data_IF_741487964482
#
_entry.id   IF_741487964482
#
_cell.length_a   1.000
_cell.length_b   1.000
_cell.length_c   1.000
_cell.angle_alpha   90.00
_cell.angle_beta   90.00
_cell.angle_gamma   90.00
#
_symmetry.space_group_name_H-M   'P 1'
#
loop_
_entity.id
_entity.type
_entity.pdbx_description
1 polymer ?
#
# COMPACT_ATOMS: atom_id res chain seq x y z
N UNK A 1 11.40 20.61 -14.06
CA UNK A 1 10.81 20.48 -12.59
C UNK A 1 9.42 19.94 -12.66
N UNK A 2 8.45 20.18 -13.40
CA UNK A 2 7.19 19.55 -13.88
C UNK A 2 7.41 18.50 -13.52
N UNK A 3 8.04 17.02 -13.98
CA UNK A 3 8.27 15.56 -14.11
C UNK A 3 8.43 15.11 -12.65
N UNK A 4 8.80 16.25 -11.53
CA UNK A 4 9.26 15.95 -9.93
C UNK A 4 7.74 16.08 -8.92
N UNK A 5 6.97 17.13 -9.72
CA UNK A 5 5.65 17.37 -9.26
C UNK A 5 4.63 16.52 -9.29
N UNK A 6 4.30 15.93 -10.58
CA UNK A 6 3.62 15.02 -10.98
C UNK A 6 4.28 13.00 -10.56
N UNK A 7 4.68 12.60 -9.44
CA UNK A 7 4.79 11.73 -9.21
C UNK A 7 4.14 10.32 -8.99
N UNK A 8 3.32 10.09 -10.01
CA UNK A 8 2.27 9.28 -9.59
C UNK A 8 2.15 8.11 -9.04
N UNK A 9 4.00 7.77 -8.64
CA UNK A 9 4.10 7.06 -8.05
C UNK A 9 3.94 6.84 -6.49
N UNK A 10 4.25 8.17 -6.19
CA UNK A 10 4.05 8.73 -4.48
C UNK A 10 2.38 8.25 -4.02
N UNK A 11 1.58 9.00 -5.45
CA UNK A 11 0.25 8.71 -5.15
C UNK A 11 -0.36 7.88 -5.16
N UNK A 12 -0.03 6.51 -6.02
CA UNK A 12 0.21 5.04 -5.92
C UNK A 12 -0.21 4.78 -4.58
N UNK A 13 1.65 5.15 -4.32
CA UNK A 13 2.03 4.27 -3.04
C UNK A 13 0.99 4.51 -1.77
N UNK A 14 0.75 5.73 -1.70
CA UNK A 14 -0.30 6.18 -1.00
C UNK A 14 -2.02 5.85 -0.72
N UNK A 15 -2.08 5.86 -1.91
CA UNK A 15 -3.49 5.16 -2.29
C UNK A 15 -3.83 3.36 -1.29
N UNK A 16 -2.53 2.84 -1.82
CA UNK A 16 -2.66 1.56 -1.73
C UNK A 16 -2.25 0.98 -0.09
N UNK A 17 -1.42 2.34 0.74
CA UNK A 17 -1.22 2.38 1.78
C UNK A 17 -2.59 2.57 2.75
N UNK A 18 -3.19 3.67 2.28
CA UNK A 18 -4.56 3.66 2.77
C UNK A 18 -5.58 2.75 2.42
N UNK A 19 -5.69 1.59 1.67
CA UNK A 19 -6.62 0.94 1.07
C UNK A 19 -6.24 -0.48 2.39
N UNK A 20 -4.89 -0.91 2.53
CA UNK A 20 -4.40 -1.53 2.97
C UNK A 20 -4.41 -1.34 4.76
N UNK A 21 -4.32 -0.18 5.19
CA UNK A 21 -4.23 0.43 6.47
C UNK A 21 -5.91 0.53 6.92
N UNK A 22 -7.05 0.51 6.22
CA UNK A 22 -8.57 0.04 6.01
C UNK A 22 -8.82 -1.36 6.09
N UNK A 23 -8.61 -2.01 5.31
CA UNK A 23 -8.61 -3.93 5.55
C UNK A 23 -7.83 -4.22 6.51
N UNK A 24 -6.29 -3.20 7.25
CA UNK A 24 -6.24 -3.89 8.68
C UNK A 24 -7.16 -3.43 9.60
N UNK A 25 -8.42 -2.38 9.54
CA UNK A 25 -9.27 -1.54 10.74
C UNK A 25 -10.11 -2.41 10.54
N UNK A 26 -10.27 -3.37 9.41
CA UNK A 26 -11.08 -4.42 9.34
C UNK A 26 -11.30 -6.03 10.19
N UNK A 27 -9.90 -6.10 9.47
CA UNK A 27 -9.47 -7.65 10.34
C UNK A 27 -9.03 -7.50 11.99
N UNK A 28 -8.13 -6.41 12.11
CA UNK A 28 -8.30 -5.91 13.73
C UNK A 28 -9.90 -5.67 14.64
N UNK A 29 -10.80 -5.04 13.82
CA UNK A 29 -11.84 -5.80 14.13
C UNK A 29 -12.39 -6.74 14.30
N UNK A 30 -12.42 -7.68 13.47
CA UNK A 30 -12.70 -8.80 13.40
C UNK A 30 -12.24 -9.48 14.59
N UNK A 31 -11.05 -9.77 14.72
CA UNK A 31 -10.38 -10.08 15.78
C UNK A 31 -10.74 -9.64 17.26
N UNK A 32 -10.99 -8.64 17.51
CA UNK A 32 -12.08 -8.34 18.45
C UNK A 32 -13.14 -8.72 18.65
N UNK A 33 -14.25 -8.36 17.68
CA UNK A 33 -15.37 -9.27 17.81
C UNK A 33 -15.45 -11.04 17.93
N UNK A 34 -14.35 -11.31 17.84
CA UNK A 34 -14.32 -12.72 17.88
C UNK A 34 -12.92 -13.13 18.74
N UNK A 35 -12.69 -12.26 19.69
CA UNK A 35 -12.02 -12.51 21.41
C UNK A 35 -13.02 -13.70 22.21
N UNK A 36 -14.04 -13.85 22.43
CA UNK A 36 -14.71 -15.05 23.01
C UNK A 36 -15.26 -16.20 22.10
N UNK A 37 -14.69 -16.20 21.02
CA UNK A 37 -15.27 -17.30 20.30
C UNK A 37 -14.45 -18.85 20.00
N UNK A 38 -14.84 -19.35 21.09
CA UNK A 38 -13.51 -20.69 20.81
C UNK A 38 -12.87 -21.17 19.43
N UNK A 39 -11.68 -21.68 19.24
CA UNK A 39 -10.96 -22.27 18.38
C UNK A 39 -11.19 -20.56 17.17
N UNK A 40 -11.43 -19.11 17.22
CA UNK A 40 -10.57 -18.53 16.89
C UNK A 40 -9.47 -18.09 16.53
N UNK A 41 -8.96 -17.96 15.77
CA UNK A 41 -7.10 -17.91 15.04
C UNK A 41 -7.34 -16.49 14.75
N UNK A 42 -6.31 -15.26 15.13
CA UNK A 42 -6.03 -14.32 15.08
C UNK A 42 -5.65 -14.25 13.30
N UNK A 43 -5.90 -13.09 12.94
CA UNK A 43 -5.80 -12.11 11.22
C UNK A 43 -4.89 -11.32 11.76
N UNK A 44 -3.77 -11.16 10.61
CA UNK A 44 -2.92 -9.83 10.33
C UNK A 44 -3.07 -9.41 8.98
N UNK A 45 -2.86 -8.13 8.47
CA UNK A 45 -2.70 -8.00 7.71
C UNK A 45 -1.08 -7.60 6.70
N UNK A 46 -0.53 -8.08 6.38
CA UNK A 46 1.04 -8.13 5.73
C UNK A 46 1.20 -7.50 4.55
N UNK A 47 1.39 -5.81 4.66
CA UNK A 47 1.47 -5.11 3.26
C UNK A 47 2.56 -4.69 3.32
N UNK A 48 3.40 -3.78 4.63
CA UNK A 48 4.36 -2.73 4.35
C UNK A 48 5.77 -4.08 3.73
N UNK A 49 6.17 -5.65 3.96
CA UNK A 49 7.10 -6.19 3.58
C UNK A 49 6.66 -6.32 2.12
N UNK A 50 5.66 -6.86 2.08
CA UNK A 50 4.91 -6.58 0.04
C UNK A 50 5.28 -5.46 -0.59
N UNK A 51 5.05 -4.44 -0.06
CA UNK A 51 5.98 -2.94 -0.55
C UNK A 51 7.22 -2.79 -0.57
N UNK A 52 7.61 -3.24 0.47
CA UNK A 52 9.41 -3.23 0.12
C UNK A 52 9.86 -3.99 -0.80
N UNK A 53 9.17 -4.97 -1.14
CA UNK A 53 10.06 -6.20 -1.90
C UNK A 53 9.68 -5.62 -3.51
N UNK A 54 8.60 -4.92 -3.35
CA UNK A 54 8.39 -4.89 -4.83
C UNK A 54 8.70 -2.94 -4.95
N UNK A 55 9.26 -2.14 -4.07
CA UNK A 55 10.08 -1.32 -4.51
C UNK A 55 11.11 -1.84 -4.80
N UNK A 56 12.19 -2.54 -3.84
CA UNK A 56 13.38 -2.99 -3.86
C UNK A 56 13.30 -3.75 -5.25
N UNK A 57 12.60 -4.50 -6.06
CA UNK A 57 12.47 -4.91 -7.55
C UNK A 57 12.32 -3.88 -8.87
N UNK A 58 12.12 -2.92 -8.38
CA UNK A 58 11.91 -1.86 -9.54
C UNK A 58 13.14 -1.36 -10.12
N UNK A 59 14.37 -1.07 -9.44
CA UNK A 59 15.39 -0.60 -9.69
C UNK A 59 16.02 -1.58 -11.17
N UNK A 60 15.98 -2.90 -10.02
CA UNK A 60 16.89 -3.61 -11.31
C UNK A 60 15.94 -3.94 -12.45
N UNK A 61 14.28 -4.44 -12.25
CA UNK A 61 14.01 -4.54 -13.50
C UNK A 61 13.69 -3.10 -14.23
N UNK A 62 13.85 -1.73 -14.06
CA UNK A 62 14.27 -0.74 -14.98
C UNK A 62 15.86 -0.54 -15.54
N UNK A 63 16.62 -1.35 -14.83
CA UNK A 63 17.52 -1.28 -14.84
C UNK A 63 18.29 -2.43 -16.68
N UNK A 64 17.60 -4.05 -15.84
CA UNK A 64 17.76 -4.82 -17.21
C UNK A 64 17.05 -4.07 -18.51
N UNK A 65 15.61 -4.32 -18.22
CA UNK A 65 14.99 -3.78 -19.28
C UNK A 65 15.85 -2.53 -20.37
N UNK A 66 16.91 -1.70 -19.45
CA UNK A 66 17.05 -0.37 -20.17
C UNK A 66 18.56 -0.53 -21.01
N UNK A 67 19.21 -1.99 -20.62
CA UNK A 67 20.54 -1.99 -20.98
C UNK A 67 20.48 -3.09 -21.93
N UNK A 68 19.16 -4.32 -21.50
CA UNK A 68 19.53 -5.37 -22.43
C UNK A 68 18.40 -6.09 -23.29
N UNK A 69 17.62 -4.67 -23.55
CA UNK A 69 16.38 -4.69 -24.28
C UNK A 69 15.40 -6.17 -24.01
N UNK A 70 15.36 -6.65 -22.96
CA UNK A 70 14.81 -7.44 -22.22
C UNK A 70 12.88 -7.57 -22.20
N UNK A 71 12.79 -6.73 -23.17
CA UNK A 71 11.09 -6.17 -22.76
C UNK A 71 9.81 -7.42 -23.31
N UNK A 72 10.65 -8.65 -22.87
CA UNK A 72 9.25 -9.38 -23.76
C UNK A 72 8.21 -9.52 -22.56
N UNK A 73 7.26 -8.69 -21.73
CA UNK A 73 6.44 -9.39 -20.81
C UNK A 73 5.27 -9.21 -21.79
N UNK A 74 4.61 -10.20 -22.38
CA UNK A 74 3.79 -10.03 -23.45
C UNK A 74 2.42 -9.05 -22.54
N UNK A 75 2.60 -9.19 -21.43
CA UNK A 75 1.07 -8.11 -20.53
C UNK A 75 1.53 -6.65 -20.49
N UNK A 76 2.73 -6.20 -21.22
CA UNK A 76 2.89 -4.87 -21.03
C UNK A 76 3.70 -3.94 -22.41
N UNK A 77 2.72 -4.24 -23.43
CA UNK A 77 3.27 -3.63 -24.46
C UNK A 77 2.62 -2.65 -24.85
N UNK A 78 2.88 -1.17 -24.10
CA UNK A 78 2.48 -0.07 -23.97
C UNK A 78 3.83 0.70 -25.08
N UNK A 79 3.24 0.62 -26.48
CA UNK A 79 4.35 1.25 -27.24
C UNK A 79 3.79 2.42 -27.03
N UNK A 80 5.14 3.17 -26.40
CA UNK A 80 5.80 4.90 -26.18
C UNK A 80 5.62 5.07 -27.92
N UNK A 81 4.60 5.90 -28.45
CA UNK A 81 4.37 6.66 -30.09
C UNK A 81 5.79 7.89 -29.98
N UNK A 82 5.84 8.44 -28.53
CA UNK A 82 6.32 9.43 -29.15
C UNK A 82 7.20 9.72 -27.42
N UNK A 83 8.36 10.58 -27.29
CA UNK A 83 9.00 11.21 -26.57
C UNK A 83 8.47 11.55 -24.98
N UNK A 84 7.44 12.68 -25.50
CA UNK A 84 6.63 13.23 -24.80
C UNK A 84 5.59 12.88 -24.01
N UNK A 85 4.99 11.57 -24.71
CA UNK A 85 4.17 10.59 -23.30
C UNK A 85 4.95 10.21 -22.82
N UNK A 86 4.17 10.51 -21.27
CA UNK A 86 3.72 10.17 -19.78
C UNK A 86 4.74 8.40 -19.83
N UNK A 87 5.43 7.82 -19.06
CA UNK A 87 5.84 6.38 -18.87
C UNK A 87 4.64 5.87 -17.83
N UNK A 88 4.04 4.83 -18.94
CA UNK A 88 3.06 3.67 -17.81
C UNK A 88 3.74 4.39 -16.41
N UNK A 89 2.99 4.61 -15.13
CA UNK A 89 3.68 4.25 -14.20
C UNK A 89 3.02 2.11 -13.93
N UNK A 90 4.20 1.98 -13.40
CA UNK A 90 4.30 0.44 -12.78
C UNK A 90 3.51 0.19 -11.88
N UNK A 91 2.31 -0.05 -12.44
CA UNK A 91 1.07 -0.46 -10.80
C UNK A 91 1.33 -2.07 -10.31
N UNK A 92 2.12 -1.38 -9.63
CA UNK A 92 2.87 -2.61 -8.50
C UNK A 92 1.55 -3.06 -7.99
N UNK A 93 1.37 -4.68 -7.70
CA UNK A 93 0.58 -5.67 -7.26
C UNK A 93 0.54 -5.95 -6.01
N UNK A 94 1.19 -4.59 -5.08
CA UNK A 94 1.36 -4.75 -3.52
C UNK A 94 -0.29 -4.62 -2.94
N UNK A 95 -0.74 -5.54 -2.63
CA UNK A 95 -2.04 -5.23 -1.46
C UNK A 95 -1.95 -5.83 -0.12
N UNK A 96 -2.43 -5.08 0.44
CA UNK A 96 -2.66 -6.16 1.56
C UNK A 96 -2.99 -7.52 1.60
N UNK A 97 -2.40 -8.14 2.15
CA UNK A 97 -2.64 -9.83 2.14
C UNK A 97 -3.05 -10.60 3.46
N UNK A 98 -4.19 -10.94 3.90
CA UNK A 98 -4.46 -11.66 5.16
C UNK A 98 -4.12 -12.77 5.34
N UNK A 99 -3.39 -13.11 6.34
CA UNK A 99 -2.75 -13.97 7.04
C UNK A 99 -3.35 -14.31 8.34
N UNK A 100 -3.49 -15.36 8.60
CA UNK A 100 -3.79 -16.09 10.09
C UNK A 100 -2.89 -16.80 10.83
N UNK A 101 -2.45 -16.62 12.14
CA UNK A 101 -1.83 -16.96 12.80
C UNK A 101 -2.08 -18.58 13.62
N UNK A 102 -1.88 -19.31 13.06
CA UNK A 102 -2.71 -20.98 13.26
C UNK A 102 -1.58 -21.76 14.38
N UNK A 103 -0.45 -20.73 14.63
CA UNK A 103 0.59 -21.34 15.74
C UNK A 103 0.39 -21.24 16.96
N UNK A 104 -0.33 -20.26 17.23
CA UNK A 104 -0.26 -19.83 18.66
C UNK A 104 -1.53 -19.76 19.48
N UNK A 105 -1.37 -20.37 20.24
CA UNK A 105 -2.75 -20.59 21.72
C UNK A 105 -2.28 -20.04 22.41
N UNK A 106 -3.18 -19.00 23.15
CA UNK A 106 -2.85 -18.08 24.44
C UNK A 106 -3.86 -18.52 25.41
N UNK A 107 -5.26 -19.06 25.06
CA UNK A 107 -6.34 -19.46 26.00
C UNK A 107 -6.61 -21.34 25.85
N UNK A 108 -6.98 -21.43 26.43
CA UNK A 108 -7.50 -23.28 26.78
C UNK A 108 -8.88 -23.65 25.86
N UNK A 109 -8.85 -22.67 25.09
CA UNK A 109 -10.22 -22.64 23.94
C UNK A 109 -9.53 -22.64 22.80
N UNK A 110 -8.35 -22.38 22.79
CA UNK A 110 -7.15 -22.44 21.30
C UNK A 110 -7.58 -21.22 20.93
N UNK A 111 -8.03 -20.07 21.42
CA UNK A 111 -7.96 -18.70 20.93
C UNK A 111 -6.64 -17.97 21.08
N UNK A 112 -6.76 -17.31 20.48
CA UNK A 112 -5.36 -16.61 20.17
C UNK A 112 -5.18 -15.01 20.16
N UNK A 113 -6.53 -14.69 20.63
CA UNK A 113 -6.43 -13.31 20.47
C UNK A 113 -6.71 -12.45 22.02
N UNK A 114 -5.97 -11.48 21.67
CA UNK A 114 -5.20 -10.30 22.99
C UNK A 114 -6.58 -9.24 22.36
N UNK A 115 -7.08 -8.83 23.47
CA UNK A 115 -7.75 -7.49 23.50
C UNK A 115 -7.00 -6.33 23.26
N UNK A 116 -6.01 -6.32 24.73
CA UNK A 116 -5.68 -5.50 25.25
C UNK A 116 -4.29 -4.41 23.45
N UNK A 117 -4.03 -5.94 23.26
CA UNK A 117 -3.21 -5.78 22.31
C UNK A 117 -3.64 -5.28 20.93
N UNK A 118 -5.02 -6.09 20.72
CA UNK A 118 -5.54 -5.55 19.37
C UNK A 118 -5.73 -4.45 19.45
N UNK A 119 -6.82 -3.80 20.66
CA UNK A 119 -7.10 -2.37 20.95
C UNK A 119 -5.40 -1.91 20.64
N UNK A 120 -4.25 -1.36 21.03
CA UNK A 120 -3.38 -0.79 20.87
C UNK A 120 -3.30 -1.06 19.14
N UNK A 121 -3.12 -2.10 18.33
CA UNK A 121 -2.63 -2.23 16.97
C UNK A 121 -4.06 -1.46 16.15
N UNK A 122 -5.21 -1.20 16.95
CA UNK A 122 -6.49 -0.23 16.67
C UNK A 122 -5.71 0.99 16.05
N UNK A 123 -5.63 1.54 17.89
CA UNK A 123 -4.96 2.78 17.85
C UNK A 123 -3.57 3.32 17.02
N UNK A 124 -3.00 2.82 16.92
CA UNK A 124 -1.61 2.29 16.06
C UNK A 124 -2.14 2.30 14.71
N UNK A 125 -2.91 1.76 14.08
CA UNK A 125 -3.45 2.24 12.64
C UNK A 125 -3.86 3.02 12.59
N UNK A 126 -4.74 3.52 13.17
CA UNK A 126 -5.51 4.63 13.10
C UNK A 126 -5.03 6.18 12.79
N UNK A 127 -3.82 6.07 13.81
CA UNK A 127 -3.06 7.46 13.58
C UNK A 127 -2.12 7.11 12.72
N UNK A 128 -1.83 5.98 11.78
CA UNK A 128 -1.03 5.72 10.75
C UNK A 128 -1.67 6.09 9.42
N UNK A 129 -3.08 5.42 9.60
CA UNK A 129 -4.16 5.73 8.71
C UNK A 129 -4.53 7.63 8.54
N UNK A 130 -4.21 8.18 9.78
CA UNK A 130 -4.53 9.96 9.53
C UNK A 130 -2.99 10.73 9.06
N UNK A 131 -2.36 9.83 9.38
CA UNK A 131 -1.06 10.46 8.67
C UNK A 131 -0.18 10.43 7.25
N UNK A 132 -0.96 9.36 6.70
CA UNK A 132 -1.01 8.81 5.46
C UNK A 132 -2.41 9.60 4.54
N UNK A 133 -3.04 9.75 5.17
CA UNK A 133 -4.76 10.60 4.65
C UNK A 133 -4.07 12.41 4.59
N UNK A 134 -3.35 12.48 5.09
CA UNK A 134 -2.42 14.07 5.44
C UNK A 134 -1.73 14.22 4.84
N UNK A 135 -0.81 13.30 4.31
CA UNK A 135 0.10 13.33 3.67
C UNK A 135 -0.41 13.41 1.87
N UNK A 136 -0.77 12.66 1.58
CA UNK A 136 -1.89 12.11 0.32
C UNK A 136 -2.44 13.45 -0.10
N UNK A 137 -3.36 14.03 0.64
CA UNK A 137 -4.01 15.33 1.03
C UNK A 137 -3.50 16.42 0.20
N UNK A 138 -1.61 16.89 1.11
CA UNK A 138 -1.38 17.67 0.96
C UNK A 138 -0.52 17.24 -0.43
N UNK A 139 -0.13 16.13 -1.00
CA UNK A 139 0.06 16.11 -2.27
C UNK A 139 -1.03 16.62 -2.88
N UNK A 140 -2.09 16.33 -3.44
CA UNK A 140 -3.07 16.87 -4.12
C UNK A 140 -3.49 17.89 -4.15
N UNK A 141 -3.72 18.61 -2.85
CA UNK A 141 -3.40 20.22 -2.89
C UNK A 141 -2.50 20.89 -3.63
N UNK A 142 -1.17 20.29 -3.21
CA UNK A 142 -0.15 20.86 -4.17
C UNK A 142 0.27 21.07 -5.71
N UNK A 143 -0.52 19.72 -6.07
CA UNK A 143 -0.44 19.37 -7.47
C UNK A 143 -2.13 20.29 -8.13
N UNK A 144 -3.12 20.62 -7.19
CA UNK A 144 -4.18 21.19 -7.76
C UNK A 144 -3.79 23.19 -7.25
N UNK A 145 -3.30 23.38 -6.36
CA UNK A 145 -2.41 24.79 -6.71
C UNK A 145 -1.56 25.19 -7.79
N UNK A 146 -0.41 24.11 -8.42
CA UNK A 146 -0.02 24.65 -9.42
C UNK A 146 -0.72 24.52 -10.62
N UNK A 147 -1.32 23.51 -10.68
CA UNK A 147 -2.77 23.80 -11.89
C UNK A 147 -3.29 25.05 -12.04
N UNK A 148 -4.16 25.35 -10.38
CA UNK A 148 -5.02 26.97 -10.85
C UNK A 148 -3.86 28.22 -10.99
N UNK A 149 -2.23 27.99 -10.50
CA UNK A 149 -1.57 29.10 -10.67
C UNK A 149 -1.05 28.96 -12.25
N UNK A 150 -0.96 27.89 -13.35
CA UNK A 150 -0.51 27.96 -14.55
C UNK A 150 -1.70 28.84 -15.25
N UNK A 151 -3.16 28.62 -14.84
CA UNK A 151 -4.17 29.00 -15.48
C UNK A 151 -4.31 31.02 -15.24
N UNK A 152 -3.94 31.49 -14.81
CA UNK A 152 -3.70 32.88 -14.25
C UNK A 152 -2.34 33.86 -14.77
N UNK A 153 -1.80 33.07 -15.38
CA UNK A 153 -0.98 33.69 -16.77
C UNK A 153 -0.76 33.20 -17.64
#
# INVERSE_FOLDING_TARGET
MLEQLVNTTTLDIGSRALAAASLRHEVLSNNIANVNTPNFKRSHVRFEDLLKQELDQVPRKMFLQQELGLGNDPLMKVVRTHDRHFPVAFRGKARGVIEQDERTNMRLDRNNVDIDVEMAEVAKNQLYYSALATAVGGHISKLKSVITSGQSG
#
